data_IF_060440937778
#
_entry.id   IF_060440937778
#
_cell.length_a   1.000
_cell.length_b   1.000
_cell.length_c   1.000
_cell.angle_alpha   90.00
_cell.angle_beta   90.00
_cell.angle_gamma   90.00
#
_symmetry.space_group_name_H-M   'P 1'
#
loop_
_entity.id
_entity.type
_entity.pdbx_description
1 polymer ?
#
# COMPACT_ATOMS: atom_id res chain seq x y z
N UNK A 1 -46.27 -62.60 -25.87
CA UNK A 1 -45.42 -61.59 -26.68
C UNK A 1 -45.66 -59.96 -25.61
N UNK A 2 -44.65 -60.22 -24.51
CA UNK A 2 -45.07 -59.13 -23.55
C UNK A 2 -43.77 -58.50 -23.52
N UNK A 3 -43.49 -57.20 -24.05
CA UNK A 3 -42.01 -56.31 -24.15
C UNK A 3 -42.27 -55.71 -22.72
N UNK A 4 -40.87 -55.98 -21.97
CA UNK A 4 -40.31 -55.17 -20.67
C UNK A 4 -39.99 -54.00 -20.95
N UNK A 5 -40.03 -52.81 -20.77
CA UNK A 5 -39.55 -51.31 -20.81
C UNK A 5 -38.57 -51.81 -19.83
N UNK A 6 -37.22 -51.43 -19.65
CA UNK A 6 -36.97 -51.18 -18.75
C UNK A 6 -36.29 -49.69 -19.02
N UNK A 7 -36.95 -48.66 -17.99
CA UNK A 7 -36.63 -47.29 -17.63
C UNK A 7 -35.21 -47.10 -17.16
N UNK A 8 -34.45 -46.40 -17.93
CA UNK A 8 -32.54 -46.02 -17.77
C UNK A 8 -32.94 -44.99 -16.43
N UNK A 9 -32.16 -45.08 -15.47
CA UNK A 9 -32.59 -43.69 -14.52
C UNK A 9 -31.44 -42.95 -14.63
N UNK A 10 -31.99 -41.53 -14.53
CA UNK A 10 -31.60 -40.57 -15.04
C UNK A 10 -30.95 -39.35 -13.86
N UNK A 11 -29.16 -39.77 -14.24
CA UNK A 11 -28.57 -39.06 -13.28
C UNK A 11 -28.96 -37.76 -13.27
N UNK A 12 -29.43 -36.97 -12.62
CA UNK A 12 -28.91 -35.25 -12.29
C UNK A 12 -28.01 -34.85 -11.83
N UNK A 13 -26.82 -34.58 -12.51
CA UNK A 13 -25.97 -33.75 -11.41
C UNK A 13 -26.24 -32.21 -11.02
N UNK A 14 -26.46 -32.16 -10.19
CA UNK A 14 -26.58 -30.28 -9.86
C UNK A 14 -25.43 -30.18 -9.08
N UNK A 15 -24.71 -29.02 -9.88
CA UNK A 15 -23.57 -28.02 -9.71
C UNK A 15 -24.24 -27.42 -9.06
N UNK A 16 -23.83 -27.62 -7.61
CA UNK A 16 -23.63 -26.22 -6.79
C UNK A 16 -22.74 -25.03 -7.21
N UNK A 17 -22.96 -23.87 -7.79
CA UNK A 17 -21.82 -23.40 -7.85
C UNK A 17 -22.12 -22.12 -6.69
N UNK A 18 -21.16 -22.47 -5.67
CA UNK A 18 -20.99 -21.59 -4.28
C UNK A 18 -20.58 -20.25 -4.68
N UNK A 19 -21.63 -19.56 -5.10
CA UNK A 19 -21.17 -17.74 -5.09
C UNK A 19 -20.32 -17.25 -3.76
N UNK A 20 -19.14 -17.73 -3.96
CA UNK A 20 -18.52 -16.73 -2.92
C UNK A 20 -19.24 -15.23 -3.21
N UNK A 21 -19.40 -14.88 -2.65
CA UNK A 21 -20.08 -13.52 -2.09
C UNK A 21 -18.60 -12.79 -2.31
N UNK A 22 -18.25 -12.19 -2.87
CA UNK A 22 -17.44 -11.65 -2.74
C UNK A 22 -17.84 -10.39 -1.75
N UNK A 23 -17.51 -10.31 -0.83
CA UNK A 23 -17.58 -8.69 -0.10
C UNK A 23 -17.14 -7.88 -1.10
N UNK A 24 -18.20 -6.99 -1.22
CA UNK A 24 -18.49 -5.87 -2.13
C UNK A 24 -17.95 -5.16 -1.25
N UNK A 25 -16.67 -4.36 -1.60
CA UNK A 25 -16.33 -3.67 -0.16
C UNK A 25 -16.92 -2.46 0.20
N UNK A 26 -17.49 -2.33 1.11
CA UNK A 26 -18.07 -1.32 1.50
C UNK A 26 -17.89 0.26 1.18
N UNK A 27 -18.71 0.54 0.94
CA UNK A 27 -18.68 2.36 0.47
C UNK A 27 -17.83 2.55 1.39
N UNK A 28 -17.25 2.38 2.32
CA UNK A 28 -15.80 2.98 3.27
C UNK A 28 -14.50 2.55 2.80
N UNK A 29 -13.82 4.44 3.33
CA UNK A 29 -12.17 4.21 3.00
C UNK A 29 -11.82 3.82 4.20
N UNK A 30 -10.99 2.86 4.37
CA UNK A 30 -9.85 1.66 4.78
C UNK A 30 -8.70 2.38 5.22
N UNK A 31 -8.18 3.06 6.03
CA UNK A 31 -6.51 3.87 5.33
C UNK A 31 -5.35 2.76 6.72
N UNK A 32 -4.27 2.97 6.11
CA UNK A 32 -2.78 2.68 7.26
C UNK A 32 -2.28 3.58 6.80
N UNK A 33 -1.86 4.17 8.02
CA UNK A 33 -0.56 4.93 8.37
C UNK A 33 0.93 4.35 7.97
N UNK A 34 1.44 5.25 7.21
CA UNK A 34 2.47 4.43 6.75
C UNK A 34 4.16 5.23 6.80
N UNK A 35 4.81 4.78 7.85
CA UNK A 35 6.11 5.30 8.45
C UNK A 35 7.20 4.89 6.65
N UNK A 36 7.65 6.08 5.78
CA UNK A 36 8.37 5.55 4.94
C UNK A 36 10.11 5.91 5.19
N UNK A 37 10.79 5.46 6.27
CA UNK A 37 11.71 5.53 6.70
C UNK A 37 12.96 4.21 6.68
N UNK A 38 12.11 3.35 6.16
CA UNK A 38 12.60 1.78 6.08
C UNK A 38 13.83 2.01 4.98
N UNK A 39 14.29 3.19 4.10
CA UNK A 39 15.29 3.14 3.38
C UNK A 39 15.90 4.68 3.73
N UNK A 40 17.25 4.90 4.35
CA UNK A 40 17.60 6.22 4.58
C UNK A 40 19.37 5.80 4.34
N UNK A 41 19.86 6.54 3.27
CA UNK A 41 20.97 6.25 2.83
C UNK A 41 21.99 6.48 4.12
N UNK A 42 22.87 5.27 4.42
CA UNK A 42 24.07 5.73 5.18
C UNK A 42 23.37 5.17 6.47
N UNK A 43 22.28 4.87 6.44
CA UNK A 43 21.54 4.42 7.75
C UNK A 43 21.52 2.83 8.36
N UNK A 44 21.94 1.97 8.89
CA UNK A 44 21.06 0.85 8.95
C UNK A 44 19.79 0.65 9.78
N UNK A 45 18.83 1.41 8.85
CA UNK A 45 17.71 1.46 9.44
C UNK A 45 16.62 0.41 10.05
N UNK A 46 16.63 -1.09 10.01
CA UNK A 46 16.38 -2.38 10.51
C UNK A 46 17.06 -2.11 11.79
N UNK A 47 18.17 -2.39 11.98
CA UNK A 47 19.52 -2.78 13.16
C UNK A 47 18.62 -2.55 14.33
N UNK A 48 18.25 -1.16 14.89
CA UNK A 48 17.35 -1.48 16.31
C UNK A 48 16.49 -2.64 16.33
N UNK A 49 15.88 -3.12 15.79
CA UNK A 49 15.06 -4.38 15.41
C UNK A 49 15.14 -5.65 15.75
N UNK A 50 16.36 -5.49 14.68
CA UNK A 50 17.19 -7.05 14.44
C UNK A 50 17.39 -7.42 15.82
N UNK A 51 17.03 -7.56 16.61
CA UNK A 51 17.46 -7.91 18.30
C UNK A 51 16.17 -8.53 18.93
N UNK A 52 15.18 -8.19 17.71
CA UNK A 52 13.80 -9.17 18.21
C UNK A 52 13.35 -9.99 16.20
N UNK A 53 14.07 -10.97 16.76
CA UNK A 53 13.54 -11.87 15.26
C UNK A 53 12.32 -12.32 15.09
N UNK A 54 11.31 -12.93 15.91
CA UNK A 54 9.96 -12.41 15.78
C UNK A 54 9.13 -11.36 15.11
N UNK A 55 10.45 -10.62 14.94
CA UNK A 55 9.32 -8.66 14.47
C UNK A 55 10.06 -8.99 13.11
N UNK A 56 10.47 -9.87 12.11
CA UNK A 56 11.25 -9.59 10.74
C UNK A 56 9.72 -9.68 10.01
N UNK A 57 9.48 -8.23 9.27
CA UNK A 57 8.12 -8.82 8.61
C UNK A 57 8.28 -9.44 7.37
N UNK A 58 7.32 -9.93 6.94
CA UNK A 58 7.00 -10.81 6.39
C UNK A 58 7.63 -10.40 4.52
N UNK A 59 8.12 -9.66 4.75
CA UNK A 59 8.82 -9.18 3.33
C UNK A 59 10.72 -8.98 3.32
N UNK A 60 10.62 -9.37 4.56
CA UNK A 60 12.29 -9.93 5.26
C UNK A 60 12.85 -7.88 5.97
N UNK A 61 13.97 -8.08 5.77
CA UNK A 61 14.66 -6.82 5.98
C UNK A 61 14.66 -5.53 4.69
N UNK A 62 13.39 -5.48 3.90
CA UNK A 62 13.28 -4.39 2.76
C UNK A 62 13.60 -2.84 3.17
N UNK A 63 13.95 -2.97 1.43
CA UNK A 63 13.92 -1.17 1.28
C UNK A 63 13.12 -0.46 0.97
N UNK A 64 12.40 0.76 1.52
CA UNK A 64 11.55 1.62 0.80
C UNK A 64 11.91 1.59 -0.49
N UNK A 65 11.17 1.76 -1.17
CA UNK A 65 11.90 2.32 -2.93
C UNK A 65 12.14 1.16 -4.31
N UNK A 66 11.73 0.10 -3.57
CA UNK A 66 11.80 -1.03 -4.46
C UNK A 66 10.50 -1.51 -4.63
N UNK A 67 10.34 -1.66 -6.30
CA UNK A 67 9.09 -1.91 -7.11
C UNK A 67 8.45 -2.66 -6.62
N UNK A 68 9.11 -3.90 -6.30
CA UNK A 68 8.53 -5.12 -5.76
C UNK A 68 8.21 -5.72 -4.23
N UNK A 69 8.43 -4.45 -3.75
CA UNK A 69 8.31 -4.22 -2.42
C UNK A 69 7.04 -3.24 -2.40
N UNK A 70 6.89 -2.40 -2.73
CA UNK A 70 5.34 -1.59 -2.93
C UNK A 70 4.45 -2.77 -3.72
N UNK A 71 4.80 -3.21 -4.64
CA UNK A 71 4.11 -3.87 -5.26
C UNK A 71 3.06 -5.27 -4.43
N UNK A 72 3.84 -5.77 -3.56
CA UNK A 72 2.89 -6.56 -2.98
C UNK A 72 2.62 -6.01 -1.22
N UNK A 73 3.24 -4.84 -1.05
CA UNK A 73 2.17 -4.38 0.11
C UNK A 73 0.54 -3.77 -0.82
N UNK A 74 0.59 -3.36 -2.29
CA UNK A 74 -0.14 -2.56 -2.56
C UNK A 74 -1.25 -3.77 -2.62
N UNK A 75 -1.07 -4.97 -3.15
CA UNK A 75 -1.74 -6.04 -3.32
C UNK A 75 -2.02 -7.02 -2.53
N UNK A 76 -1.55 -6.69 -0.66
CA UNK A 76 -1.83 -7.63 0.32
C UNK A 76 -2.99 -6.24 0.83
N UNK A 77 -2.85 -5.18 0.68
CA UNK A 77 -3.85 -4.08 0.96
C UNK A 77 -5.56 -4.08 0.44
N UNK A 78 -5.30 -4.54 -1.10
CA UNK A 78 -6.28 -5.09 -1.92
C UNK A 78 -7.05 -6.25 -1.25
N UNK A 79 -6.12 -7.28 -1.52
CA UNK A 79 -6.81 -8.07 -0.80
C UNK A 79 -7.49 -8.24 1.24
N UNK A 80 -6.77 -7.35 2.01
CA UNK A 80 -7.34 -7.06 3.05
C UNK A 80 -8.30 -6.23 3.29
N UNK A 81 -8.81 -5.20 2.35
CA UNK A 81 -9.35 -4.15 2.23
C UNK A 81 -9.13 -2.83 2.41
N UNK A 82 -7.68 -2.49 2.15
CA UNK A 82 -7.31 -1.32 2.68
C UNK A 82 -7.65 -0.67 1.18
N UNK A 83 -8.40 0.71 1.54
CA UNK A 83 -8.27 1.54 0.40
C UNK A 83 -7.33 2.41 -0.02
N UNK A 84 -6.70 2.72 1.22
CA UNK A 84 -5.77 3.61 0.71
C UNK A 84 -4.72 3.89 2.04
N UNK A 85 -3.26 4.32 1.84
CA UNK A 85 -1.74 4.52 2.76
C UNK A 85 -2.13 6.28 2.75
N UNK A 86 -2.26 6.40 3.87
CA UNK A 86 -1.41 7.71 4.43
C UNK A 86 0.16 8.01 5.07
N UNK A 87 0.93 8.21 3.84
CA UNK A 87 1.79 8.16 4.42
C UNK A 87 2.37 9.66 5.26
N UNK A 88 3.19 9.02 6.11
CA UNK A 88 3.85 10.07 6.82
C UNK A 88 4.89 10.85 6.21
N UNK A 89 4.79 12.05 5.61
CA UNK A 89 5.77 12.91 5.13
C UNK A 89 6.61 13.85 5.72
N UNK A 90 7.85 14.11 5.52
CA UNK A 90 8.79 14.79 6.16
C UNK A 90 9.39 15.75 5.29
N UNK A 91 9.80 16.88 5.46
CA UNK A 91 10.22 18.00 5.10
C UNK A 91 11.73 18.04 6.24
N UNK A 92 12.60 17.64 5.45
CA UNK A 92 14.08 17.00 6.96
C UNK A 92 14.59 19.03 6.68
N UNK A 93 15.15 19.35 7.71
CA UNK A 93 16.38 20.51 8.00
C UNK A 93 17.65 20.05 7.50
N UNK A 94 18.03 20.29 6.67
CA UNK A 94 19.12 20.70 5.57
C UNK A 94 18.91 20.03 4.19
N UNK A 95 17.52 19.49 4.82
CA UNK A 95 17.96 17.99 3.69
C UNK A 95 17.06 17.73 2.59
N UNK A 96 15.58 18.08 2.72
CA UNK A 96 14.17 18.63 2.59
C UNK A 96 13.78 17.47 1.98
N UNK A 97 13.35 16.93 1.27
CA UNK A 97 13.22 15.38 0.74
C UNK A 97 13.91 14.19 0.36
N UNK A 98 15.21 14.32 0.74
CA UNK A 98 16.07 13.68 -0.07
C UNK A 98 15.54 12.38 0.83
N UNK A 99 15.44 12.23 2.59
CA UNK A 99 15.87 11.05 3.17
C UNK A 99 14.86 10.16 3.32
N UNK A 100 13.00 10.68 3.31
CA UNK A 100 12.14 9.92 3.55
C UNK A 100 11.46 10.01 2.36
N UNK A 101 11.04 10.59 0.85
CA UNK A 101 10.28 9.80 -0.16
C UNK A 101 10.61 8.64 -0.84
N UNK A 102 11.12 7.30 -0.66
CA UNK A 102 11.32 6.66 -1.33
C UNK A 102 10.33 5.57 -1.56
N UNK A 103 9.41 5.41 -0.80
CA UNK A 103 7.52 4.72 -0.29
C UNK A 103 7.00 5.30 -1.36
N UNK A 104 7.14 6.46 -0.72
CA UNK A 104 5.63 7.49 -2.17
C UNK A 104 6.19 6.80 -3.68
N UNK A 105 7.80 7.71 -3.91
CA UNK A 105 8.14 7.49 -4.97
C UNK A 105 7.57 6.18 -5.37
N UNK A 106 8.09 4.89 -4.94
CA UNK A 106 7.39 3.67 -5.12
C UNK A 106 6.55 3.47 -5.70
N UNK A 107 5.60 4.18 -5.17
CA UNK A 107 3.87 4.08 -5.03
C UNK A 107 3.92 4.71 -6.33
N UNK A 108 4.20 5.78 -6.25
CA UNK A 108 3.46 6.60 -7.76
C UNK A 108 4.40 5.55 -8.98
N UNK A 109 5.20 5.39 -9.39
CA UNK A 109 5.56 4.41 -10.48
C UNK A 109 4.96 3.31 -10.43
N UNK A 110 4.26 2.93 -9.68
CA UNK A 110 3.32 1.31 -9.15
C UNK A 110 1.84 1.73 -9.54
N UNK A 111 1.28 2.66 -9.14
CA UNK A 111 0.21 3.43 -9.05
C UNK A 111 -1.09 2.91 -10.34
N UNK A 112 -0.43 2.58 -11.08
CA UNK A 112 -0.96 2.42 -12.41
C UNK A 112 -2.12 0.56 -12.26
N UNK A 113 -1.28 0.10 -11.20
CA UNK A 113 -1.69 -1.33 -11.16
C UNK A 113 -2.78 -1.37 -9.81
N UNK A 114 -2.88 -0.79 -9.05
CA UNK A 114 -4.14 -0.85 -7.72
C UNK A 114 -5.20 0.41 -7.60
N UNK A 115 -5.80 -0.26 -6.66
CA UNK A 115 -7.01 0.48 -6.72
C UNK A 115 -6.54 1.33 -5.37
N UNK A 116 -5.66 0.87 -4.62
CA UNK A 116 -5.46 1.58 -2.94
C UNK A 116 -4.92 3.04 -3.73
N UNK A 117 -5.43 3.97 -3.16
CA UNK A 117 -4.97 5.87 -2.95
C UNK A 117 -4.06 5.92 -2.10
N UNK A 118 -3.43 6.99 -2.52
CA UNK A 118 -2.34 7.71 -0.91
C UNK A 118 -3.49 8.79 -0.74
N UNK A 119 -2.68 9.33 0.31
CA UNK A 119 -2.70 10.78 1.06
C UNK A 119 -1.30 11.03 1.80
N UNK A 120 -0.97 11.98 1.99
CA UNK A 120 -0.20 12.63 3.11
C UNK A 120 -0.85 13.37 4.46
N UNK A 121 -0.02 12.39 5.25
CA UNK A 121 0.20 12.92 6.37
C UNK A 121 1.52 13.65 6.78
N UNK A 122 1.49 15.28 7.05
CA UNK A 122 2.67 15.60 7.41
C UNK A 122 2.49 15.81 8.46
N UNK A 123 4.05 15.20 8.59
CA UNK A 123 5.18 15.10 10.06
C UNK A 123 5.60 16.49 10.15
N UNK A 124 4.97 17.19 11.27
CA UNK A 124 6.04 18.54 11.14
C UNK A 124 6.65 18.87 12.18
N UNK A 125 7.42 17.56 12.78
CA UNK A 125 8.40 17.53 14.27
C UNK A 125 9.67 17.73 13.90
N UNK A 126 10.14 18.16 12.35
CA UNK A 126 11.79 18.63 12.27
C UNK A 126 12.04 19.77 12.07
N UNK A 127 11.63 20.38 13.05
CA UNK A 127 11.58 22.07 12.92
C UNK A 127 11.37 22.72 11.70
N UNK A 128 10.62 22.27 11.36
CA UNK A 128 10.48 22.66 9.65
C UNK A 128 8.83 22.27 9.24
N UNK A 129 7.88 23.90 8.71
CA UNK A 129 8.73 24.86 7.82
C UNK A 129 9.07 25.90 9.32
N UNK A 130 10.57 26.56 8.62
CA UNK A 130 10.78 27.41 9.50
C UNK A 130 10.39 29.07 9.47
N UNK A 131 9.66 29.08 8.62
CA UNK A 131 8.84 30.49 8.06
C UNK A 131 8.29 29.81 6.88
N UNK A 132 6.72 30.87 6.95
CA UNK A 132 5.81 30.60 5.34
C UNK A 132 6.91 30.43 4.19
N UNK A 133 7.47 31.01 3.86
CA UNK A 133 8.38 30.77 2.49
C UNK A 133 8.43 29.54 2.45
N UNK A 134 8.97 28.26 3.93
CA UNK A 134 9.92 26.94 3.63
C UNK A 134 8.32 26.54 3.52
N UNK A 135 7.35 26.77 4.13
CA UNK A 135 5.74 26.34 3.98
C UNK A 135 5.46 26.57 2.29
N UNK A 136 5.54 27.53 1.81
CA UNK A 136 4.98 27.46 0.74
C UNK A 136 5.83 26.53 -0.15
N UNK A 137 7.01 26.45 -0.11
CA UNK A 137 8.15 25.31 -0.73
C UNK A 137 7.81 23.89 -0.36
N UNK A 138 6.88 23.82 0.63
CA UNK A 138 6.52 22.31 1.01
C UNK A 138 5.48 21.68 0.03
N UNK A 139 4.15 22.81 0.14
CA UNK A 139 3.06 22.75 -0.42
C UNK A 139 3.24 22.49 -1.74
N UNK A 140 3.79 23.44 -2.73
CA UNK A 140 4.16 23.28 -3.90
C UNK A 140 5.03 22.31 -4.04
N UNK A 141 6.15 21.49 -3.02
CA UNK A 141 6.56 20.34 -3.90
C UNK A 141 5.22 19.34 -3.81
N UNK A 142 4.60 19.22 -2.89
CA UNK A 142 3.14 18.20 -2.81
C UNK A 142 2.42 18.52 -4.06
N UNK A 143 2.16 19.98 -4.14
CA UNK A 143 1.66 20.14 -5.84
C UNK A 143 2.34 19.43 -6.79
N UNK A 144 3.65 19.69 -6.79
CA UNK A 144 3.98 19.79 -8.38
C UNK A 144 4.93 18.31 -8.77
N UNK A 145 4.82 17.19 -7.19
CA UNK A 145 5.28 15.89 -7.34
C UNK A 145 4.32 15.10 -7.34
N UNK A 146 3.32 15.45 -6.55
CA UNK A 146 1.88 14.28 -6.26
C UNK A 146 0.59 14.10 -6.66
N UNK A 147 0.18 15.73 -6.84
CA UNK A 147 -1.11 16.10 -7.01
C UNK A 147 -1.37 17.05 -8.24
N UNK A 148 -0.33 16.94 -9.07
CA UNK A 148 0.49 17.63 -10.57
C UNK A 148 -0.64 16.54 -11.48
N UNK A 149 -2.20 16.27 -11.37
CA UNK A 149 -2.83 16.05 -12.59
C UNK A 149 -2.37 14.72 -12.51
N UNK A 150 -3.04 13.80 -11.97
CA UNK A 150 -2.69 12.39 -12.16
C UNK A 150 -4.08 11.93 -13.24
#
# INVERSE_FOLDING_TARGET
>A
MIRLFLSQPRVFFIFIFFLISQAKAGSLDVGVYYYPGWNKPGVEVWEPIKKYPEREPILGWYQDGDDNIIQKQLAWMEKYGVTYIAYDWYWDENTGVKNRTFAIDAYLRNSQATNVKFALLWANHTNTPKNSKEFDNIVNYWIDYYFKSS
#
